data_IF_093911516008
#
_entry.id   IF_093911516008
#
_cell.length_a   1.000
_cell.length_b   1.000
_cell.length_c   1.000
_cell.angle_alpha   90.00
_cell.angle_beta   90.00
_cell.angle_gamma   90.00
#
_symmetry.space_group_name_H-M   'P 1'
#
loop_
_entity.id
_entity.type
_entity.pdbx_description
1 polymer ?
#
# COMPACT_ATOMS: atom_id res chain seq x y z
N UNK A 1 16.30 2.30 -23.70
CA UNK A 1 15.82 3.29 -22.44
C UNK A 1 16.22 3.45 -21.41
N UNK A 2 17.44 4.55 -21.25
CA UNK A 2 18.37 3.90 -20.35
C UNK A 2 16.99 4.17 -19.17
N UNK A 3 17.96 3.08 -18.27
CA UNK A 3 17.78 3.11 -16.48
C UNK A 3 17.84 4.59 -15.97
N UNK A 4 16.79 5.47 -15.70
CA UNK A 4 17.11 7.04 -15.39
C UNK A 4 18.42 6.58 -14.23
N UNK A 5 19.25 7.16 -14.36
CA UNK A 5 19.87 7.15 -12.91
C UNK A 5 19.27 7.88 -11.57
N UNK A 6 19.66 7.23 -10.54
CA UNK A 6 19.28 7.28 -9.16
C UNK A 6 19.05 9.01 -8.83
N UNK A 7 18.19 9.88 -8.82
CA UNK A 7 18.40 11.14 -7.97
C UNK A 7 17.86 11.59 -6.69
N UNK A 8 18.59 10.56 -5.77
CA UNK A 8 18.34 11.01 -3.85
C UNK A 8 17.21 12.00 -3.81
N UNK A 9 17.89 13.45 -4.67
CA UNK A 9 16.81 14.74 -4.67
C UNK A 9 15.00 14.26 -4.79
N UNK A 10 14.81 13.02 -5.74
CA UNK A 10 13.19 13.30 -6.18
C UNK A 10 12.69 12.41 -4.50
N UNK A 11 12.95 11.46 -3.80
CA UNK A 11 12.92 10.94 -3.16
C UNK A 11 12.98 11.47 -1.60
N UNK A 12 14.24 12.89 -1.68
CA UNK A 12 13.99 13.75 -0.13
C UNK A 12 12.49 14.63 -0.76
N UNK A 13 12.70 15.10 -1.74
CA UNK A 13 11.58 16.23 -2.85
C UNK A 13 10.67 15.33 -2.35
N UNK A 14 9.90 14.05 -2.90
CA UNK A 14 8.58 13.78 -2.13
C UNK A 14 8.44 13.67 -0.62
N UNK A 15 9.85 13.27 0.11
CA UNK A 15 9.34 13.01 1.42
C UNK A 15 9.34 14.67 1.79
N UNK A 16 9.75 15.64 1.78
CA UNK A 16 9.63 17.11 1.96
C UNK A 16 7.99 17.47 1.79
N UNK A 17 7.60 16.92 0.63
CA UNK A 17 5.97 17.37 -0.04
C UNK A 17 5.25 16.83 0.98
N UNK A 18 5.23 15.39 1.72
CA UNK A 18 4.51 14.44 1.97
C UNK A 18 4.55 15.50 3.72
N UNK A 19 5.43 15.93 4.23
CA UNK A 19 5.48 16.78 5.51
C UNK A 19 4.72 18.13 5.36
N UNK A 20 4.19 18.37 4.40
CA UNK A 20 3.32 19.68 4.02
C UNK A 20 2.13 19.33 3.89
N UNK A 21 1.69 17.74 3.71
CA UNK A 21 0.50 17.38 3.23
C UNK A 21 -0.67 17.78 4.55
N UNK A 22 -1.82 18.34 4.15
CA UNK A 22 -2.63 18.49 4.62
C UNK A 22 -4.28 17.78 4.64
N UNK A 23 -4.42 17.21 3.32
CA UNK A 23 -5.27 16.46 3.21
C UNK A 23 -5.34 15.40 2.53
N UNK A 24 -6.02 13.82 2.52
CA UNK A 24 -6.24 13.00 1.55
C UNK A 24 -5.73 13.07 0.08
N UNK A 25 -6.17 14.08 -0.16
CA UNK A 25 -5.99 14.69 -1.66
C UNK A 25 -4.38 14.51 -1.97
N UNK A 26 -3.95 15.59 -1.23
CA UNK A 26 -2.48 15.95 -0.95
C UNK A 26 -1.40 14.45 -1.60
N UNK A 27 -1.93 13.66 -0.28
CA UNK A 27 -1.33 12.39 -0.01
C UNK A 27 -1.25 11.69 -1.39
N UNK A 28 -2.59 11.66 -2.28
CA UNK A 28 -2.82 11.12 -3.15
C UNK A 28 -1.77 11.20 -4.40
N UNK A 29 -1.52 12.72 -3.98
CA UNK A 29 -0.52 13.04 -5.60
C UNK A 29 0.62 13.16 -4.81
N UNK A 30 1.61 12.76 -3.81
CA UNK A 30 2.29 12.18 -3.51
C UNK A 30 2.71 10.56 -3.98
N UNK A 31 1.21 10.08 -3.85
CA UNK A 31 0.88 8.47 -4.38
C UNK A 31 1.43 8.53 -5.58
N UNK A 32 0.41 9.55 -6.51
CA UNK A 32 0.76 9.40 -7.76
C UNK A 32 2.40 10.08 -8.61
N UNK A 33 3.23 10.51 -7.28
CA UNK A 33 4.67 11.19 -7.87
C UNK A 33 5.75 9.56 -7.52
N UNK A 34 5.23 9.02 -6.31
CA UNK A 34 5.52 7.73 -6.42
C UNK A 34 5.97 6.80 -7.33
N UNK A 35 4.46 6.85 -7.48
CA UNK A 35 4.35 5.38 -8.92
C UNK A 35 4.81 6.44 -10.43
N UNK A 36 5.04 7.01 -10.26
CA UNK A 36 5.84 8.14 -11.63
C UNK A 36 7.40 7.74 -11.09
N UNK A 37 7.58 7.93 -9.98
CA UNK A 37 8.89 7.55 -9.76
C UNK A 37 9.55 5.94 -9.92
N UNK A 38 8.67 4.88 -9.65
CA UNK A 38 8.80 3.76 -9.68
C UNK A 38 8.71 3.20 -11.36
N UNK A 39 8.17 4.13 -12.17
CA UNK A 39 7.60 3.75 -13.66
C UNK A 39 6.60 2.69 -13.80
N UNK A 40 5.51 2.81 -12.05
CA UNK A 40 4.15 1.82 -12.59
C UNK A 40 3.11 3.30 -13.01
N UNK A 41 1.90 2.39 -13.20
CA UNK A 41 0.77 3.03 -13.70
C UNK A 41 -0.31 3.39 -12.63
N UNK A 42 -0.41 2.23 -11.27
CA UNK A 42 -1.36 2.06 -10.46
C UNK A 42 -0.71 1.85 -8.97
N UNK A 43 -1.01 2.53 -7.99
CA UNK A 43 -0.80 2.74 -6.52
C UNK A 43 -2.02 2.49 -5.99
N UNK A 44 -1.84 1.35 -4.96
CA UNK A 44 -2.54 1.19 -3.42
C UNK A 44 -2.05 1.32 -2.25
N UNK A 45 -2.58 2.15 -1.44
CA UNK A 45 -2.16 2.51 -0.40
C UNK A 45 -3.31 1.85 0.77
N UNK A 46 -2.80 0.79 1.22
CA UNK A 46 -4.10 0.05 2.27
C UNK A 46 -3.41 -0.03 3.95
N UNK A 47 -4.38 0.59 4.73
CA UNK A 47 -4.28 0.46 6.13
C UNK A 47 -5.29 -0.58 7.05
N UNK A 48 -5.15 -1.10 7.50
CA UNK A 48 -6.48 -2.53 8.16
C UNK A 48 -6.21 -1.75 9.65
N UNK A 49 -6.78 -1.63 10.04
CA UNK A 49 -6.98 -1.07 11.64
C UNK A 49 -8.38 -1.90 12.49
N UNK A 50 -7.74 -3.03 13.18
CA UNK A 50 -7.75 -3.98 13.87
C UNK A 50 -8.52 -3.55 14.95
N UNK A 51 -9.65 -2.18 15.30
CA UNK A 51 -10.58 -2.09 16.12
C UNK A 51 -11.09 -2.98 17.12
N UNK A 52 -11.46 -4.25 16.83
CA UNK A 52 -11.85 -5.76 17.27
C UNK A 52 -11.70 -6.66 16.70
N UNK A 53 -12.19 -8.14 17.18
CA UNK A 53 -11.81 -9.09 17.18
C UNK A 53 -13.17 -9.42 15.78
N UNK A 54 -14.00 -8.64 15.74
CA UNK A 54 -15.14 -8.98 14.98
C UNK A 54 -14.94 -8.09 13.59
N UNK A 55 -14.81 -6.96 14.13
CA UNK A 55 -14.57 -6.33 12.69
C UNK A 55 -13.46 -4.78 12.58
N UNK A 56 -12.08 -4.84 11.58
CA UNK A 56 -11.66 -3.97 11.32
C UNK A 56 -12.37 -3.12 9.79
N UNK A 57 -11.40 -1.79 10.64
CA UNK A 57 -11.42 -0.80 9.64
C UNK A 57 -10.51 -0.60 8.49
N UNK A 58 -11.01 -0.49 7.26
CA UNK A 58 -9.97 -0.61 6.19
C UNK A 58 -9.78 0.96 5.42
N UNK A 59 -8.96 1.62 5.16
CA UNK A 59 -8.71 2.83 4.87
C UNK A 59 -8.00 2.95 3.95
N UNK A 60 -8.44 3.04 2.24
CA UNK A 60 -7.80 3.19 0.91
C UNK A 60 -7.42 3.78 0.69
N UNK A 61 -6.29 4.71 -0.28
CA UNK A 61 -6.07 5.28 -1.35
C UNK A 61 -5.96 4.57 -2.46
N UNK A 62 -6.39 4.56 -3.76
CA UNK A 62 -5.72 3.82 -4.72
C UNK A 62 -6.24 4.57 -6.01
N UNK A 63 -5.87 4.26 -7.03
CA UNK A 63 -5.96 4.32 -8.24
C UNK A 63 -6.30 3.42 -9.11
N UNK A 64 -6.29 2.17 -8.73
CA UNK A 64 -6.73 0.68 -9.63
C UNK A 64 -7.99 0.70 -10.86
N UNK A 65 -7.96 0.37 -11.25
CA UNK A 65 -9.09 -0.17 -11.86
C UNK A 65 -10.39 -0.10 -11.20
N UNK A 66 -11.95 0.94 -11.11
CA UNK A 66 -12.62 0.69 -10.80
C UNK A 66 -13.22 -0.49 -10.64
N UNK A 67 -13.57 -1.24 -11.78
CA UNK A 67 -14.19 -2.81 -12.24
C UNK A 67 -13.38 -3.17 -10.82
N UNK A 68 -12.14 -3.39 -10.94
CA UNK A 68 -11.48 -4.20 -10.07
C UNK A 68 -11.78 -3.94 -8.81
N UNK A 69 -11.65 -2.83 -8.50
CA UNK A 69 -11.77 -2.61 -6.44
C UNK A 69 -13.11 -2.92 -6.68
N UNK A 70 -14.11 -2.65 -7.22
CA UNK A 70 -15.66 -3.58 -7.02
C UNK A 70 -15.92 -4.40 -7.07
N UNK A 71 -15.05 -5.32 -7.66
CA UNK A 71 -15.59 -6.68 -7.93
C UNK A 71 -14.43 -7.33 -6.50
N UNK A 72 -13.19 -6.88 -6.26
CA UNK A 72 -12.60 -6.99 -5.11
C UNK A 72 -13.16 -7.03 -3.71
N UNK A 73 -14.25 -5.89 -3.71
CA UNK A 73 -15.40 -5.88 -2.68
C UNK A 73 -16.29 -6.70 -2.24
N UNK A 74 -17.06 -6.76 -3.57
CA UNK A 74 -17.94 -7.61 -3.64
C UNK A 74 -17.59 -9.18 -3.71
N UNK A 75 -17.07 -9.40 -4.08
CA UNK A 75 -16.40 -11.00 -3.28
C UNK A 75 -15.65 -11.01 -2.71
N UNK A 76 -15.47 -9.98 -1.21
CA UNK A 76 -14.59 -10.05 -0.56
C UNK A 76 -13.09 -11.21 -0.62
N UNK A 77 -12.68 -10.59 -1.46
CA UNK A 77 -10.97 -10.95 -2.06
C UNK A 77 -10.37 -10.78 -1.03
N UNK A 78 -10.58 -9.81 0.11
CA UNK A 78 -8.53 -9.67 1.44
C UNK A 78 -8.91 -10.93 1.90
N UNK A 79 -9.93 -11.75 2.20
CA UNK A 79 -9.78 -12.86 2.71
C UNK A 79 -8.70 -14.18 2.16
N UNK A 80 -8.57 -13.51 0.86
CA UNK A 80 -7.90 -14.83 -0.39
C UNK A 80 -6.87 -14.19 -0.75
N UNK A 81 -6.10 -12.72 -0.30
CA UNK A 81 -5.20 -12.07 -0.85
C UNK A 81 -4.06 -12.41 -0.61
N UNK A 82 -3.24 -12.69 -0.61
CA UNK A 82 -1.70 -13.37 -0.47
C UNK A 82 -0.81 -12.18 -0.34
N UNK A 83 -1.01 -10.84 -0.73
CA UNK A 83 -0.36 -9.75 -0.59
C UNK A 83 -0.67 -8.97 1.00
N UNK A 84 -2.28 -9.21 1.47
CA UNK A 84 -2.70 -9.24 2.21
C UNK A 84 -2.11 -9.72 3.46
N UNK A 85 -2.45 -11.44 3.54
CA UNK A 85 -1.78 -12.25 4.24
C UNK A 85 -0.31 -11.82 4.32
N UNK A 86 0.76 -11.21 3.41
CA UNK A 86 2.42 -11.07 3.48
C UNK A 86 2.32 -10.14 4.55
N UNK A 87 1.47 -9.20 4.26
CA UNK A 87 1.81 -7.69 4.51
C UNK A 87 1.62 -7.81 6.24
N UNK A 88 0.89 -8.56 6.45
CA UNK A 88 0.46 -8.98 8.03
C UNK A 88 1.58 -9.32 9.49
N UNK A 89 2.45 -10.27 8.44
CA UNK A 89 3.06 -11.54 9.30
C UNK A 89 4.66 -10.61 8.82
N UNK A 90 4.92 -10.08 8.02
CA UNK A 90 6.34 -9.41 7.38
C UNK A 90 6.64 -8.03 7.06
N UNK A 91 7.95 -7.58 6.69
CA UNK A 91 8.76 -5.80 7.05
C UNK A 91 9.18 -5.83 5.37
N UNK A 92 9.59 -6.96 4.77
CA UNK A 92 10.75 -6.58 3.63
C UNK A 92 9.36 -6.47 2.22
N UNK A 93 10.08 -6.19 1.25
CA UNK A 93 8.92 -5.33 0.43
C UNK A 93 9.08 -6.93 -0.82
N UNK A 94 7.67 -7.24 -1.17
CA UNK A 94 7.67 -8.23 -2.29
C UNK A 94 7.26 -8.07 -3.65
N UNK A 95 7.50 -8.72 -4.38
CA UNK A 95 7.23 -8.86 -5.89
C UNK A 95 6.02 -10.31 -5.73
N UNK A 96 4.87 -9.74 -7.04
CA UNK A 96 3.82 -10.66 -6.98
C UNK A 96 4.50 -11.97 -7.57
N UNK A 97 4.94 -11.92 -8.73
CA UNK A 97 5.32 -13.12 -9.27
C UNK A 97 5.86 -14.46 -8.25
N UNK A 98 6.14 -14.07 -7.18
CA UNK A 98 6.20 -15.20 -6.25
C UNK A 98 5.09 -15.86 -5.79
N UNK A 99 3.88 -14.95 -6.88
CA UNK A 99 2.45 -15.91 -5.89
C UNK A 99 1.95 -16.53 -6.86
N UNK A 100 2.61 -16.01 -8.06
CA UNK A 100 1.36 -16.68 -9.32
C UNK A 100 1.74 -18.22 -9.45
N UNK A 101 2.36 -18.61 -8.69
CA UNK A 101 2.47 -20.44 -8.79
C UNK A 101 1.98 -21.12 -7.47
N UNK A 102 1.75 -20.50 -6.70
CA UNK A 102 0.96 -20.91 -5.31
C UNK A 102 -0.58 -21.86 -5.77
N UNK A 103 -0.11 -23.06 -5.96
CA UNK A 103 -1.81 -23.34 -5.99
C UNK A 103 -2.68 -23.00 -5.08
N UNK A 104 -3.40 -22.82 -5.57
CA UNK A 104 -4.14 -22.31 -4.78
C UNK A 104 -5.61 -23.48 -5.31
N UNK A 105 -6.00 -24.20 -4.26
CA UNK A 105 -6.98 -25.34 -4.47
C UNK A 105 -8.03 -24.47 -5.20
N UNK A 106 -8.64 -25.59 -6.15
CA UNK A 106 -9.70 -24.81 -7.28
C UNK A 106 -10.52 -23.98 -6.51
N UNK A 107 -11.25 -24.64 -5.60
CA UNK A 107 -12.34 -23.86 -4.82
C UNK A 107 -12.48 -22.48 -4.15
N UNK A 108 -11.13 -21.80 -3.93
CA UNK A 108 -10.93 -19.97 -3.36
C UNK A 108 -10.30 -19.31 -5.10
N UNK A 109 -10.52 -18.32 -4.80
CA UNK A 109 -10.35 -17.55 -5.66
C UNK A 109 -8.92 -16.97 -5.82
N UNK A 110 -8.00 -16.83 -6.87
CA UNK A 110 -6.49 -16.30 -7.35
C UNK A 110 -6.68 -15.37 -7.29
N UNK A 111 -6.55 -14.21 -5.97
CA UNK A 111 -6.45 -12.88 -6.12
C UNK A 111 -5.43 -12.21 -7.28
N UNK A 112 -4.27 -12.75 -7.48
CA UNK A 112 -2.90 -12.31 -8.10
C UNK A 112 -3.30 -12.70 -9.67
N UNK A 113 -3.68 -13.80 -9.99
CA UNK A 113 -4.76 -14.16 -11.43
C UNK A 113 -5.85 -13.29 -11.61
N UNK A 114 -6.62 -13.00 -11.32
CA UNK A 114 -7.57 -12.16 -11.14
C UNK A 114 -7.47 -10.26 -11.22
N UNK A 115 -6.56 -10.25 -10.55
CA UNK A 115 -5.81 -8.89 -10.80
C UNK A 115 -5.13 -9.14 -12.44
N UNK A 116 -4.45 -9.62 -12.29
CA UNK A 116 -3.43 -9.80 -13.73
C UNK A 116 -5.11 -9.62 -15.40
N UNK A 117 -6.57 -10.31 -14.96
CA UNK A 117 -7.40 -10.37 -15.87
C UNK A 117 -8.11 -8.55 -15.66
N UNK A 118 -7.96 -8.40 -15.03
CA UNK A 118 -8.43 -6.77 -14.66
C UNK A 118 -7.32 -5.91 -15.17
N UNK A 119 -6.29 -5.95 -15.00
CA UNK A 119 -5.24 -5.14 -15.92
C UNK A 119 -3.99 -4.60 -15.18
N UNK A 120 -3.81 -5.27 -13.81
CA UNK A 120 -2.64 -5.25 -12.78
C UNK A 120 -1.67 -6.48 -13.38
N UNK A 121 -1.21 -6.33 -14.22
CA UNK A 121 -0.43 -7.56 -14.38
C UNK A 121 0.60 -7.96 -13.94
N UNK A 122 1.67 -6.80 -13.62
CA UNK A 122 2.88 -6.79 -12.77
C UNK A 122 2.83 -6.01 -11.39
N UNK A 123 3.20 -6.38 -10.77
CA UNK A 123 3.57 -5.44 -9.17
C UNK A 123 4.38 -5.82 -8.02
N UNK A 124 4.36 -4.98 -7.05
CA UNK A 124 5.13 -5.39 -5.87
C UNK A 124 4.58 -4.55 -4.87
N UNK A 125 4.62 -4.71 -3.58
CA UNK A 125 4.08 -4.29 -2.30
C UNK A 125 5.13 -4.33 -1.69
N UNK A 126 4.82 -3.30 0.01
CA UNK A 126 5.51 -2.80 0.61
C UNK A 126 4.72 -3.18 1.80
N UNK A 127 4.94 -3.89 2.73
CA UNK A 127 4.58 -3.93 3.86
C UNK A 127 4.73 -2.60 4.75
N UNK A 128 2.98 -2.43 5.65
CA UNK A 128 3.36 -1.21 6.54
C UNK A 128 2.98 -1.83 7.94
N UNK A 129 3.31 -0.87 9.12
CA UNK A 129 2.91 -2.01 10.14
C UNK A 129 2.89 -0.29 10.86
N UNK A 130 1.47 0.24 11.38
CA UNK A 130 1.39 1.35 12.67
C UNK A 130 1.62 1.48 13.82
N UNK A 131 1.67 2.09 14.76
CA UNK A 131 1.97 1.90 15.92
C UNK A 131 0.86 1.58 16.96
N UNK A 132 -0.77 1.54 16.46
CA UNK A 132 -1.64 1.49 16.83
C UNK A 132 -1.98 -0.20 16.76
N UNK A 133 -0.98 -0.92 16.44
CA UNK A 133 -1.23 -2.52 15.67
C UNK A 133 -1.99 -2.55 14.62
N UNK A 134 -2.24 -1.77 13.51
CA UNK A 134 -2.49 -1.46 12.35
C UNK A 134 -1.50 -2.06 11.36
N UNK A 135 -1.73 -2.29 10.84
CA UNK A 135 -1.01 -3.25 9.03
C UNK A 135 -1.58 -2.69 7.96
N UNK A 136 -0.87 -2.96 6.50
CA UNK A 136 -1.43 -2.70 5.54
C UNK A 136 -0.30 -2.73 4.36
N UNK A 137 -0.29 -2.14 2.88
CA UNK A 137 0.92 -2.11 2.50
C UNK A 137 0.64 -0.95 1.50
N UNK A 138 1.53 -0.71 0.87
CA UNK A 138 1.52 0.49 -0.15
C UNK A 138 2.05 -0.56 -1.48
N UNK A 139 1.63 -0.69 -2.12
CA UNK A 139 1.55 -1.21 -3.68
C UNK A 139 1.42 -0.22 -4.94
N UNK A 140 2.31 -1.08 -5.84
CA UNK A 140 2.44 -0.45 -7.01
C UNK A 140 2.25 -1.28 -8.26
N UNK A 141 1.96 -0.79 -9.20
CA UNK A 141 1.60 -2.28 -10.39
C UNK A 141 1.35 -1.58 -11.13
N UNK A 142 1.66 -2.20 -13.04
CA UNK A 142 1.93 -2.19 -14.11
C UNK A 142 0.91 -3.05 -15.28
N UNK A 143 0.39 -1.94 -16.03
CA UNK A 143 -0.46 -3.20 -17.17
C UNK A 143 -0.02 -3.87 -17.73
N UNK A 144 1.04 -3.68 -18.30
CA UNK A 144 1.95 -4.63 -19.13
C UNK A 144 2.99 -6.00 -18.06
N UNK A 145 2.85 -7.08 -18.76
CA UNK A 145 4.21 -7.84 -18.19
C UNK A 145 5.22 -7.43 -19.09
N UNK A 146 5.39 -6.15 -17.69
CA UNK A 146 7.20 -5.75 -18.20
C UNK A 146 8.34 -6.28 -17.88
N UNK A 147 9.34 -6.45 -19.03
CA UNK A 147 10.63 -7.32 -18.57
C UNK A 147 11.39 -6.72 -17.68
N UNK A 148 11.34 -5.84 -17.44
CA UNK A 148 11.85 -4.94 -16.54
C UNK A 148 11.18 -4.71 -14.97
N UNK A 149 10.16 -5.25 -14.76
CA UNK A 149 9.47 -5.41 -13.12
C UNK A 149 10.34 -5.63 -12.17
N UNK A 150 11.44 -6.64 -11.98
CA UNK A 150 12.78 -6.84 -11.41
C UNK A 150 13.91 -5.82 -11.55
N UNK A 151 14.06 -4.38 -12.33
CA UNK A 151 14.63 -4.06 -12.16
C UNK A 151 13.99 -2.77 -11.72
N UNK A 152 12.78 -2.65 -11.41
CA UNK A 152 11.71 -1.69 -11.17
C UNK A 152 11.56 -1.75 -9.60
N UNK A 153 11.37 -3.24 -9.43
CA UNK A 153 11.46 -3.77 -7.92
C UNK A 153 12.65 -3.10 -7.19
N UNK A 154 13.97 -3.55 -8.09
CA UNK A 154 15.08 -3.34 -7.14
C UNK A 154 14.98 -1.67 -6.90
N UNK A 155 14.68 -0.55 -7.76
CA UNK A 155 15.02 1.01 -8.08
C UNK A 155 13.63 0.97 -6.80
N UNK A 156 12.56 0.62 -6.85
CA UNK A 156 11.71 0.50 -5.62
C UNK A 156 12.07 0.59 -3.99
N UNK A 157 12.77 -0.59 -3.90
CA UNK A 157 13.56 -0.93 -2.63
C UNK A 157 14.16 -0.23 -1.96
N UNK A 158 14.98 0.50 -3.50
CA UNK A 158 15.81 2.09 -2.73
C UNK A 158 15.24 2.81 -2.50
N UNK A 159 14.17 2.84 -2.61
CA UNK A 159 13.33 5.02 -2.16
C UNK A 159 12.41 4.55 -1.79
N UNK A 160 11.77 3.06 -1.79
CA UNK A 160 9.79 3.80 -1.57
C UNK A 160 10.34 3.17 0.30
N UNK A 161 11.14 2.47 0.74
CA UNK A 161 11.50 2.36 2.25
C UNK A 161 11.58 3.55 3.38
N UNK A 162 12.67 4.51 2.66
CA UNK A 162 12.54 6.03 2.68
C UNK A 162 11.79 6.87 3.24
N UNK A 163 10.70 6.36 2.23
CA UNK A 163 9.25 7.49 2.29
C UNK A 163 8.57 6.68 2.83
N UNK A 164 8.12 5.73 3.44
CA UNK A 164 6.89 5.28 4.03
C UNK A 164 6.72 5.63 5.25
N UNK A 165 8.03 5.73 6.26
CA UNK A 165 7.84 6.21 7.71
C UNK A 165 7.22 8.08 7.40
N UNK A 166 7.51 9.13 6.60
CA UNK A 166 7.02 9.85 6.59
C UNK A 166 5.30 10.36 5.69
N UNK A 167 5.20 9.38 4.88
CA UNK A 167 3.77 9.08 4.05
C UNK A 167 3.01 8.66 5.55
N UNK A 168 3.28 7.73 6.63
CA UNK A 168 2.28 7.00 7.20
C UNK A 168 1.90 7.39 8.68
N UNK A 169 3.18 8.34 8.77
CA UNK A 169 3.19 9.58 9.86
C UNK A 169 2.30 10.38 9.39
N UNK A 170 2.18 10.77 8.47
CA UNK A 170 1.50 12.31 7.92
C UNK A 170 -0.31 12.21 8.12
N UNK A 171 -0.11 10.96 7.18
CA UNK A 171 -1.62 10.26 6.88
C UNK A 171 -2.26 9.70 8.29
N UNK A 172 -1.55 9.21 9.03
CA UNK A 172 -2.16 9.17 10.28
C UNK A 172 -2.38 10.19 10.98
N UNK A 173 -1.54 11.68 10.90
CA UNK A 173 -2.23 12.89 11.34
C UNK A 173 -2.98 13.53 10.97
N UNK A 174 -3.18 13.83 9.35
CA UNK A 174 -4.30 14.18 8.74
C UNK A 174 -5.61 12.82 9.03
N UNK A 175 -5.99 11.74 9.39
CA UNK A 175 -6.61 10.90 9.25
C UNK A 175 -7.20 10.65 11.14
N UNK A 176 -6.45 11.20 12.00
CA UNK A 176 -6.23 11.53 13.36
C UNK A 176 -7.56 12.57 13.41
N UNK A 177 -6.89 13.83 13.01
CA UNK A 177 -7.37 15.09 12.90
C UNK A 177 -8.91 15.39 12.22
N UNK A 178 -8.96 14.62 11.31
CA UNK A 178 -10.53 14.20 11.18
C UNK A 178 -11.47 13.09 11.60
N UNK A 179 -11.12 12.57 12.61
CA UNK A 179 -11.95 11.71 13.52
C UNK A 179 -11.87 11.92 14.39
N UNK A 180 -11.52 12.71 15.48
CA UNK A 180 -11.50 13.33 16.47
C UNK A 180 -13.01 12.87 17.37
N UNK A 181 -12.74 11.48 17.87
CA UNK A 181 -13.71 11.67 18.95
C UNK A 181 -13.16 11.47 19.99
N UNK A 182 -13.69 12.03 21.25
CA UNK A 182 -12.94 12.51 22.54
C UNK A 182 -12.81 11.22 23.73
N UNK A 183 -11.59 10.53 23.32
CA UNK A 183 -11.88 9.68 24.42
C UNK A 183 -10.00 9.58 24.45
N UNK A 184 -9.82 10.93 24.93
CA UNK A 184 -8.44 10.73 25.88
C UNK A 184 -8.21 10.99 27.21
N UNK A 185 -8.32 9.67 27.58
CA UNK A 185 -8.02 9.23 28.87
C UNK A 185 -6.91 9.70 29.88
N UNK A 186 -7.02 9.98 30.66
CA UNK A 186 -6.46 11.23 31.89
C UNK A 186 -4.82 10.49 32.22
N UNK A 187 -3.99 10.58 32.31
CA UNK A 187 -2.51 10.03 33.39
C UNK A 187 -2.83 9.00 34.11
N UNK A 188 -3.84 9.45 35.25
CA UNK A 188 -4.61 8.07 36.17
C UNK A 188 -5.48 7.30 35.72
N UNK A 189 -6.31 7.64 34.47
CA UNK A 189 -6.88 6.79 33.95
C UNK A 189 -5.64 5.43 32.99
N UNK A 190 -4.52 5.68 32.45
CA UNK A 190 -3.37 5.22 31.91
C UNK A 190 -2.57 4.20 33.09
N UNK A 191 -2.77 4.73 34.43
CA UNK A 191 -1.78 3.76 35.26
C UNK A 191 -3.06 2.63 35.88
N UNK A 192 -4.27 2.27 36.06
CA UNK A 192 -5.20 1.46 36.83
C UNK A 192 -5.36 0.23 35.49
#
# INVERSE_FOLDING_TARGET
MGMKDINADDTYRIINKIKACRSNNDINQCLSDMTKMVHCEYYLLAIIYPHSMVKSDISILDNYPKKWRQYYDDANLIKYDPIVDYSNSNHSPINWNIFENNAVNKKSPNVIKEAKTSGLITGFSFPIHTANNGFGMLSFAHSEKDNYIDSLFLHACMNIPLIVPSLVDNYRKINIANNKSNNDLTKREKEC
#
